data_IF_802304040620
#
_entry.id   IF_802304040620
#
_cell.length_a   1.000
_cell.length_b   1.000
_cell.length_c   1.000
_cell.angle_alpha   90.00
_cell.angle_beta   90.00
_cell.angle_gamma   90.00
#
_symmetry.space_group_name_H-M   'P 1'
#
loop_
_entity.id
_entity.type
_entity.pdbx_description
1 polymer ?
#
# COMPACT_ATOMS: atom_id res chain seq x y z
N UNK A 1 -1.27 26.79 5.10
CA UNK A 1 -0.89 25.73 4.99
C UNK A 1 -2.40 25.06 5.06
N UNK A 2 -2.86 24.77 3.69
CA UNK A 2 -3.96 23.91 4.30
C UNK A 2 -4.18 22.59 4.67
N UNK A 3 -4.46 22.48 5.71
CA UNK A 3 -4.91 20.88 5.96
C UNK A 3 -6.32 20.39 5.08
N UNK A 4 -5.55 20.30 3.83
CA UNK A 4 -7.01 19.29 3.27
C UNK A 4 -8.02 18.28 3.97
N UNK A 5 -8.28 18.89 4.67
CA UNK A 5 -8.93 17.40 5.35
C UNK A 5 -10.38 16.98 4.54
N UNK A 6 -9.73 15.44 3.75
CA UNK A 6 -10.65 14.80 3.54
C UNK A 6 -10.81 14.23 4.71
N UNK A 7 -12.08 14.86 5.22
CA UNK A 7 -13.34 13.42 5.99
C UNK A 7 -14.07 13.23 4.14
N UNK A 8 -13.56 11.92 3.98
CA UNK A 8 -14.26 11.44 2.93
C UNK A 8 -13.67 9.77 2.73
N UNK A 9 -14.82 9.26 3.59
CA UNK A 9 -14.60 7.94 3.58
C UNK A 9 -13.83 7.42 2.26
N UNK A 10 -12.86 6.18 2.61
CA UNK A 10 -12.31 6.15 1.86
C UNK A 10 -12.75 4.38 1.70
N UNK A 11 -13.73 4.01 0.62
CA UNK A 11 -14.34 2.89 0.47
C UNK A 11 -13.61 1.66 0.32
N UNK A 12 -12.22 1.60 -0.06
CA UNK A 12 -11.31 0.89 0.21
C UNK A 12 -10.39 -0.06 1.05
N UNK A 13 -10.48 1.03 2.37
CA UNK A 13 -9.58 0.91 3.25
C UNK A 13 -10.76 0.22 4.27
N UNK A 14 -10.38 -1.12 4.34
CA UNK A 14 -10.90 -2.16 5.41
C UNK A 14 -9.69 -2.23 6.63
N UNK A 15 -9.76 -1.49 7.71
CA UNK A 15 -9.09 -2.05 8.89
C UNK A 15 -9.19 -2.86 9.75
N UNK A 16 -10.15 -3.90 9.44
CA UNK A 16 -10.92 -5.12 10.05
C UNK A 16 -9.86 -6.29 9.61
N UNK A 17 -9.62 -6.42 8.26
CA UNK A 17 -9.13 -7.35 7.48
C UNK A 17 -7.89 -6.59 6.78
N UNK A 18 -7.01 -5.59 6.54
CA UNK A 18 -5.95 -5.06 6.38
C UNK A 18 -4.95 -5.41 7.72
N UNK A 19 -3.90 -5.94 7.40
CA UNK A 19 -2.89 -5.76 8.54
C UNK A 19 -2.32 -4.44 8.42
N UNK A 20 -2.47 -4.19 9.95
CA UNK A 20 -1.91 -2.30 10.76
C UNK A 20 -0.30 -2.80 11.53
N UNK A 21 0.04 -2.05 11.57
CA UNK A 21 1.64 -1.44 12.12
C UNK A 21 1.24 -0.22 12.64
N UNK A 22 2.34 0.05 13.50
CA UNK A 22 2.61 0.94 14.56
C UNK A 22 4.14 1.14 13.46
N UNK A 23 5.02 2.41 13.08
CA UNK A 23 6.06 2.30 12.59
C UNK A 23 6.75 1.33 12.54
N UNK A 24 6.17 0.37 11.09
CA UNK A 24 6.79 -0.52 10.20
C UNK A 24 6.84 -1.90 11.12
N UNK A 25 6.05 -2.00 12.31
CA UNK A 25 6.03 -2.90 13.04
C UNK A 25 4.35 -3.35 13.16
N UNK A 26 4.37 -4.75 12.20
CA UNK A 26 2.90 -5.42 12.60
C UNK A 26 2.15 -5.42 13.90
N UNK A 27 1.19 -4.71 14.06
CA UNK A 27 0.41 -5.19 15.52
C UNK A 27 -1.06 -5.10 15.55
N UNK A 28 -1.68 -5.96 16.19
CA UNK A 28 -2.98 -6.21 16.47
C UNK A 28 -3.79 -5.10 16.99
N UNK A 29 -5.30 -4.43 16.34
CA UNK A 29 -6.03 -3.83 16.23
C UNK A 29 -6.18 -3.47 18.30
N UNK A 30 -6.23 -4.49 18.94
CA UNK A 30 -6.30 -4.07 20.26
C UNK A 30 -4.81 -4.09 20.95
N UNK A 31 -3.80 -3.24 20.51
CA UNK A 31 -2.68 -2.97 21.02
C UNK A 31 -3.13 -1.54 21.68
N UNK A 32 -2.72 -1.33 22.66
CA UNK A 32 -2.52 0.33 23.68
C UNK A 32 -1.40 0.95 22.46
N UNK A 33 -2.39 1.88 22.24
CA UNK A 33 -1.56 3.08 21.41
C UNK A 33 -1.40 4.21 23.10
N UNK A 34 0.04 4.75 22.06
CA UNK A 34 0.56 6.04 23.14
C UNK A 34 0.38 7.25 22.47
N UNK A 35 0.47 8.62 22.32
CA UNK A 35 0.74 9.47 22.29
C UNK A 35 1.83 9.61 21.09
N UNK A 36 1.70 10.12 19.91
CA UNK A 36 2.11 10.11 18.62
C UNK A 36 2.32 9.15 17.75
N UNK A 37 2.02 7.66 18.03
CA UNK A 37 1.91 6.94 17.40
C UNK A 37 1.03 6.96 16.15
N UNK A 38 2.34 6.44 14.66
CA UNK A 38 1.74 6.56 13.74
C UNK A 38 1.40 5.36 13.30
N UNK A 39 0.22 5.25 13.18
CA UNK A 39 -0.09 4.02 12.86
C UNK A 39 -0.38 4.22 11.16
N UNK A 40 -0.01 2.73 10.62
CA UNK A 40 0.04 2.11 8.81
C UNK A 40 -0.49 1.03 8.96
N UNK A 41 -1.65 1.47 7.97
CA UNK A 41 -2.33 0.22 7.07
C UNK A 41 -1.84 0.05 5.97
N UNK A 42 -1.43 -1.88 5.96
CA UNK A 42 -0.41 -2.30 4.83
C UNK A 42 -1.71 -2.59 3.81
N UNK A 43 -1.40 -2.37 2.66
CA UNK A 43 -2.12 -2.96 1.43
C UNK A 43 -1.32 -4.37 0.89
N UNK A 44 -2.67 -5.04 0.56
CA UNK A 44 -1.95 -6.01 -0.46
C UNK A 44 -1.54 -5.43 -1.85
N UNK A 45 -0.28 -6.99 -1.97
CA UNK A 45 0.57 -6.46 -3.51
C UNK A 45 -0.07 -6.87 -3.94
N UNK A 46 -0.62 -6.21 -5.39
CA UNK A 46 -1.39 -6.24 -6.76
C UNK A 46 -1.00 -7.57 -7.60
N UNK A 47 0.58 -7.08 -7.59
CA UNK A 47 1.19 -8.11 -8.84
C UNK A 47 2.52 -8.81 -7.52
N UNK A 48 2.85 -9.53 -8.18
CA UNK A 48 4.26 -10.32 -7.79
C UNK A 48 4.87 -8.97 -8.14
N UNK A 49 6.42 -8.30 -7.69
CA UNK A 49 7.17 -8.25 -8.18
C UNK A 49 8.37 -8.37 -9.43
N UNK A 50 8.34 -9.64 -9.14
CA UNK A 50 9.33 -10.47 -10.19
C UNK A 50 8.91 -10.56 -11.21
N UNK A 51 6.85 -10.68 -11.47
CA UNK A 51 6.63 -11.35 -12.73
C UNK A 51 5.97 -9.85 -12.97
N UNK A 52 5.90 -8.88 -12.24
CA UNK A 52 5.42 -7.12 -12.98
C UNK A 52 7.21 -6.25 -13.81
N UNK A 53 8.31 -7.43 -13.34
CA UNK A 53 9.42 -7.07 -13.48
C UNK A 53 9.45 -7.75 -15.06
N UNK A 54 8.91 -8.88 -15.02
CA UNK A 54 9.43 -10.06 -16.32
C UNK A 54 8.59 -9.38 -17.19
N UNK A 55 7.09 -9.22 -17.00
CA UNK A 55 6.07 -8.49 -18.02
C UNK A 55 6.44 -7.04 -18.26
N UNK A 56 7.19 -6.21 -17.39
CA UNK A 56 7.65 -4.91 -18.27
C UNK A 56 8.86 -4.73 -19.00
N UNK A 57 9.77 -5.84 -18.78
CA UNK A 57 11.28 -6.29 -19.53
C UNK A 57 10.47 -6.75 -20.86
N UNK A 58 9.84 -7.70 -21.32
CA UNK A 58 8.65 -8.49 -22.37
C UNK A 58 8.20 -7.31 -23.58
N UNK A 59 7.46 -6.18 -22.32
CA UNK A 59 7.33 -4.91 -23.37
C UNK A 59 8.00 -4.18 -24.04
N UNK A 60 9.02 -4.06 -23.60
CA UNK A 60 10.19 -3.41 -23.78
C UNK A 60 10.96 -3.81 -25.23
N UNK A 61 11.16 -5.25 -25.43
CA UNK A 61 11.30 -5.92 -26.47
C UNK A 61 10.70 -6.46 -27.29
N UNK A 62 9.36 -6.46 -27.14
CA UNK A 62 8.22 -5.92 -28.21
C UNK A 62 8.32 -4.96 -28.97
N UNK A 63 8.28 -3.26 -27.97
CA UNK A 63 8.31 -2.24 -29.30
C UNK A 63 9.46 -2.03 -29.47
N UNK A 64 10.85 -2.74 -29.32
CA UNK A 64 12.23 -2.13 -30.28
C UNK A 64 11.79 -2.75 -31.19
N UNK A 65 11.16 -3.80 -32.12
CA UNK A 65 11.11 -4.60 -33.18
C UNK A 65 10.20 -4.24 -33.90
N UNK A 66 9.38 -2.90 -33.90
CA UNK A 66 8.50 -2.16 -34.84
C UNK A 66 8.75 -1.00 -35.02
N UNK A 67 10.43 -0.42 -35.02
CA UNK A 67 11.53 0.61 -35.38
C UNK A 67 11.69 0.20 -36.89
#
# INVERSE_FOLDING_TARGET
MRHRRKSSSVPEINVVTQPVGIYGKKKTLDSALRDRDRIEIYRPLVADPKDSRRKRAAKKQSGASAA
#
